data_IF_937247179265
#
_entry.id   IF_937247179265
#
_cell.length_a   1.000
_cell.length_b   1.000
_cell.length_c   1.000
_cell.angle_alpha   90.00
_cell.angle_beta   90.00
_cell.angle_gamma   90.00
#
_symmetry.space_group_name_H-M   'P 1'
#
loop_
_entity.id
_entity.type
_entity.pdbx_description
1 polymer ?
#
# COMPACT_ATOMS: atom_id res chain seq x y z
N UNK A 1 45.16 -23.18 27.97
CA UNK A 1 45.41 -22.55 29.40
C UNK A 1 45.03 -23.57 30.07
N UNK A 2 46.27 -23.73 31.62
CA UNK A 2 45.97 -24.99 32.23
C UNK A 2 44.60 -24.64 33.25
N UNK A 3 43.30 -25.02 33.39
CA UNK A 3 42.39 -25.03 34.15
C UNK A 3 42.12 -24.84 35.14
N UNK A 4 42.47 -23.84 36.11
CA UNK A 4 42.18 -23.99 37.67
C UNK A 4 41.16 -24.41 38.21
N UNK A 5 41.10 -25.39 38.83
CA UNK A 5 40.05 -26.47 39.82
C UNK A 5 39.26 -25.15 40.35
N UNK A 6 39.72 -24.20 41.43
CA UNK A 6 38.88 -23.38 42.32
C UNK A 6 37.55 -22.67 41.27
N UNK A 7 38.64 -21.94 39.82
CA UNK A 7 37.61 -20.84 39.30
C UNK A 7 36.76 -22.08 38.32
N UNK A 8 37.09 -23.49 37.58
CA UNK A 8 35.94 -24.27 37.70
C UNK A 8 34.55 -23.93 38.26
N UNK A 9 35.20 -24.46 39.49
CA UNK A 9 33.76 -24.57 40.47
C UNK A 9 33.16 -23.14 40.85
N UNK A 10 33.99 -22.45 41.10
CA UNK A 10 33.05 -20.97 41.05
C UNK A 10 31.98 -20.82 39.46
N UNK A 11 33.21 -20.83 38.58
CA UNK A 11 32.19 -21.31 37.17
C UNK A 11 30.58 -22.12 37.02
N UNK A 12 31.04 -22.73 37.69
CA UNK A 12 29.84 -24.25 37.43
C UNK A 12 28.89 -23.78 39.05
N UNK A 13 29.52 -23.44 39.75
CA UNK A 13 28.27 -22.93 40.89
C UNK A 13 27.45 -21.42 39.99
N UNK A 14 27.98 -20.60 39.86
CA UNK A 14 27.27 -19.43 38.77
C UNK A 14 26.58 -19.74 37.78
N UNK A 15 27.15 -21.01 36.95
CA UNK A 15 25.78 -21.46 36.09
C UNK A 15 24.63 -21.86 36.63
N UNK A 16 25.02 -23.05 37.35
CA UNK A 16 23.85 -23.19 38.49
C UNK A 16 22.73 -22.64 39.28
N UNK A 17 23.25 -21.12 39.33
CA UNK A 17 22.55 -20.66 40.40
C UNK A 17 21.77 -19.44 38.70
N UNK A 18 22.85 -19.76 37.74
CA UNK A 18 22.10 -19.03 36.58
C UNK A 18 20.82 -19.27 36.11
N UNK A 19 20.45 -21.14 35.60
CA UNK A 19 19.90 -22.01 35.44
C UNK A 19 18.68 -21.87 36.38
N UNK A 20 19.02 -21.99 37.60
CA UNK A 20 17.98 -21.96 38.89
C UNK A 20 16.91 -20.42 38.39
N UNK A 21 18.34 -19.31 38.27
CA UNK A 21 16.72 -18.36 38.03
C UNK A 21 15.99 -17.87 37.26
N UNK A 22 16.81 -18.44 35.54
CA UNK A 22 15.87 -18.30 34.78
C UNK A 22 14.95 -19.66 34.84
N UNK A 23 15.30 -20.57 35.25
CA UNK A 23 14.39 -21.72 35.44
C UNK A 23 12.76 -21.36 36.30
N UNK A 24 12.66 -19.96 36.65
CA UNK A 24 11.51 -19.38 37.27
C UNK A 24 11.11 -18.57 36.31
N UNK A 25 9.71 -18.49 36.00
CA UNK A 25 9.00 -18.05 34.89
C UNK A 25 9.04 -16.81 34.73
N UNK A 26 8.93 -16.23 36.13
CA UNK A 26 9.12 -14.57 36.43
C UNK A 26 10.21 -13.92 36.12
N UNK A 27 11.28 -14.53 35.56
CA UNK A 27 12.51 -13.83 36.04
C UNK A 27 12.65 -13.00 35.00
N UNK A 28 12.51 -13.73 33.69
CA UNK A 28 12.51 -13.39 32.62
C UNK A 28 11.69 -12.56 32.42
N UNK A 29 10.28 -12.34 32.56
CA UNK A 29 9.44 -11.41 32.33
C UNK A 29 9.83 -10.39 33.16
N UNK A 30 10.05 -10.14 34.82
CA UNK A 30 10.99 -9.32 35.56
C UNK A 30 12.14 -7.84 34.67
N UNK A 31 12.96 -9.07 34.26
CA UNK A 31 14.12 -8.62 33.70
C UNK A 31 13.93 -7.66 32.19
N UNK A 32 12.76 -8.40 31.32
CA UNK A 32 12.18 -7.52 30.32
C UNK A 32 11.08 -6.62 30.60
N UNK A 33 10.95 -6.10 31.54
CA UNK A 33 9.97 -5.15 32.22
C UNK A 33 10.65 -4.12 32.49
N UNK A 34 12.04 -4.78 33.36
CA UNK A 34 12.84 -3.42 33.71
C UNK A 34 13.20 -2.35 32.82
N UNK A 35 13.69 -3.39 31.52
CA UNK A 35 14.29 -2.94 30.46
C UNK A 35 13.34 -2.13 29.73
N UNK A 36 11.76 -2.69 29.41
CA UNK A 36 11.37 -1.74 28.81
C UNK A 36 10.87 -0.68 29.41
N UNK A 37 10.63 -0.26 30.97
CA UNK A 37 10.69 0.43 31.58
C UNK A 37 11.91 1.83 31.66
N UNK A 38 13.40 0.92 31.53
CA UNK A 38 14.17 1.94 30.95
C UNK A 38 14.37 2.58 29.47
N UNK A 39 13.88 1.67 28.55
CA UNK A 39 13.66 1.92 27.44
C UNK A 39 12.63 3.01 26.89
N UNK A 40 11.72 3.02 27.11
CA UNK A 40 10.47 4.28 26.76
C UNK A 40 11.05 5.23 27.43
N UNK A 41 11.75 5.69 28.25
CA UNK A 41 12.16 6.97 29.15
C UNK A 41 13.13 7.42 28.06
N UNK A 42 14.02 6.76 27.40
CA UNK A 42 15.23 7.69 26.39
C UNK A 42 14.38 8.12 25.42
N UNK A 43 15.16 8.96 24.46
CA UNK A 43 14.64 10.10 23.48
C UNK A 43 15.45 9.01 22.42
N UNK A 44 15.20 9.03 20.89
CA UNK A 44 15.34 8.25 19.85
C UNK A 44 17.04 8.65 19.76
N UNK A 45 17.01 10.04 19.51
CA UNK A 45 18.53 10.66 19.84
C UNK A 45 19.37 10.23 20.35
N UNK A 46 19.12 10.15 21.71
CA UNK A 46 20.03 9.67 22.87
C UNK A 46 20.41 7.79 22.36
N UNK A 47 19.76 7.11 21.74
CA UNK A 47 19.98 5.54 21.31
C UNK A 47 20.51 5.71 20.17
N UNK A 48 19.55 6.68 19.39
CA UNK A 48 19.94 6.09 17.88
C UNK A 48 20.20 7.64 17.12
N UNK A 49 21.59 7.67 16.46
CA UNK A 49 21.69 8.75 15.28
C UNK A 49 20.90 8.68 13.95
N UNK A 50 20.30 9.88 13.32
CA UNK A 50 19.89 9.63 12.23
C UNK A 50 21.08 8.67 11.06
N UNK A 51 21.86 8.97 11.17
CA UNK A 51 23.01 8.44 9.99
C UNK A 51 22.89 6.56 10.26
N UNK A 52 22.86 6.21 11.59
CA UNK A 52 22.67 4.98 12.06
C UNK A 52 20.92 4.01 11.47
N UNK A 53 19.84 4.80 11.44
CA UNK A 53 18.92 4.44 11.28
C UNK A 53 18.43 4.46 9.63
N UNK A 54 19.19 5.74 9.05
CA UNK A 54 18.65 5.87 7.33
C UNK A 54 19.39 4.99 6.83
N UNK A 55 20.78 4.18 7.65
CA UNK A 55 21.57 3.26 6.74
C UNK A 55 20.90 2.20 6.80
N UNK A 56 20.67 2.00 7.85
CA UNK A 56 19.75 0.65 8.15
C UNK A 56 18.74 0.52 7.26
N UNK A 57 18.03 1.58 6.83
CA UNK A 57 16.63 1.23 5.92
C UNK A 57 17.08 1.42 5.07
N UNK A 58 18.01 2.07 4.19
CA UNK A 58 18.71 2.07 3.24
C UNK A 58 19.09 0.61 2.37
N UNK A 59 19.71 0.12 3.68
CA UNK A 59 20.09 -0.93 3.32
C UNK A 59 19.28 -2.41 2.90
N UNK A 60 18.02 -2.43 3.81
CA UNK A 60 16.85 -3.43 3.85
C UNK A 60 15.69 -2.84 2.91
N UNK A 61 15.70 -1.72 2.29
CA UNK A 61 14.59 -1.28 1.75
C UNK A 61 14.73 -1.17 0.27
N UNK A 62 16.58 -1.09 0.14
CA UNK A 62 16.94 -0.71 -1.55
C UNK A 62 18.07 -1.60 -1.95
N UNK A 63 18.76 -2.00 -0.55
CA UNK A 63 19.91 -2.71 -1.24
C UNK A 63 19.65 -4.29 -0.78
N UNK A 64 18.23 -4.46 -0.15
CA UNK A 64 18.46 -5.96 0.40
C UNK A 64 17.06 -6.35 -0.91
N UNK A 65 17.09 -7.46 -1.89
CA UNK A 65 16.42 -8.27 -2.54
C UNK A 65 15.09 -8.55 -1.75
N UNK A 66 13.78 -8.59 -2.25
CA UNK A 66 13.29 -9.58 -1.70
C UNK A 66 13.69 -10.84 -1.97
N UNK A 67 13.59 -11.92 -1.30
CA UNK A 67 13.53 -13.41 -1.65
C UNK A 67 12.82 -14.44 -2.57
N UNK A 68 13.20 -15.07 -3.09
CA UNK A 68 12.08 -15.94 -3.84
C UNK A 68 10.79 -16.28 -3.19
N UNK A 69 11.42 -16.50 -2.17
CA UNK A 69 10.32 -17.71 -0.78
C UNK A 69 9.48 -16.56 -0.61
N UNK A 70 9.86 -15.27 -0.33
CA UNK A 70 8.85 -14.06 0.48
C UNK A 70 7.97 -13.42 -0.90
N UNK A 71 8.51 -13.44 -2.04
CA UNK A 71 7.56 -13.42 -3.30
C UNK A 71 6.36 -14.06 -4.01
N UNK A 72 6.62 -15.55 -3.49
CA UNK A 72 5.79 -16.42 -3.55
C UNK A 72 4.54 -16.65 -2.33
N UNK A 73 5.13 -16.25 -1.06
CA UNK A 73 4.35 -16.12 0.04
C UNK A 73 3.48 -15.18 -0.26
N UNK A 74 3.91 -13.88 -0.83
CA UNK A 74 3.10 -13.16 -0.99
C UNK A 74 1.86 -13.40 -2.14
N UNK A 75 2.61 -14.02 -2.97
CA UNK A 75 1.38 -14.26 -3.95
C UNK A 75 0.05 -15.50 -3.23
N UNK A 76 1.04 -16.22 -2.77
CA UNK A 76 -0.09 -16.87 -1.96
C UNK A 76 -1.28 -16.60 -0.96
N UNK A 77 -0.41 -15.56 0.01
CA UNK A 77 -1.70 -14.76 1.24
C UNK A 77 -2.75 -14.08 0.33
N UNK A 78 -1.91 -13.52 -0.83
CA UNK A 78 -3.09 -12.81 -2.12
C UNK A 78 -4.05 -13.43 -2.21
N UNK A 79 -3.81 -14.81 -2.71
CA UNK A 79 -4.57 -15.77 -3.11
C UNK A 79 -5.47 -16.22 -2.24
N UNK A 80 -4.78 -16.71 -0.74
CA UNK A 80 -5.94 -17.37 -0.03
C UNK A 80 -6.89 -16.00 0.51
N UNK A 81 -6.20 -14.86 1.03
CA UNK A 81 -6.86 -13.69 1.02
C UNK A 81 -8.22 -13.85 0.09
N UNK A 82 -8.08 -13.46 -1.23
CA UNK A 82 -9.12 -13.70 -2.16
C UNK A 82 -9.75 -14.38 -2.29
N UNK A 83 -9.58 -15.87 -2.34
CA UNK A 83 -10.62 -16.86 -2.26
C UNK A 83 -11.14 -17.21 -0.82
N UNK A 84 -10.79 -17.02 0.29
CA UNK A 84 -11.49 -16.87 1.36
C UNK A 84 -12.76 -16.75 1.62
N UNK A 85 -13.29 -18.66 2.64
CA UNK A 85 -14.85 -18.28 2.79
C UNK A 85 -15.47 -17.54 3.25
N UNK A 86 -14.92 -16.80 4.34
CA UNK A 86 -15.67 -15.46 4.41
C UNK A 86 -15.77 -14.48 3.47
N UNK A 87 -15.27 -14.05 2.28
CA UNK A 87 -16.23 -13.22 1.61
C UNK A 87 -17.22 -13.66 0.65
N UNK A 88 -17.54 -14.39 0.93
CA UNK A 88 -18.98 -15.17 0.00
C UNK A 88 -20.13 -14.11 1.23
N UNK A 89 -19.69 -14.22 2.66
CA UNK A 89 -20.34 -13.90 3.24
C UNK A 89 -20.80 -12.57 3.84
N UNK A 90 -19.53 -12.19 3.98
CA UNK A 90 -19.15 -10.42 4.33
C UNK A 90 -19.36 -9.68 3.57
N UNK A 91 -20.17 -8.33 3.40
CA UNK A 91 -20.36 -7.34 2.51
C UNK A 91 -19.44 -6.16 2.69
N UNK A 92 -19.30 -6.12 1.54
CA UNK A 92 -18.70 -3.96 1.67
C UNK A 92 -18.67 -3.50 2.75
N UNK A 93 -20.06 -3.24 2.98
CA UNK A 93 -20.53 -2.25 4.29
C UNK A 93 -20.08 -2.65 5.76
N UNK A 94 -19.40 -3.89 5.64
CA UNK A 94 -19.24 -4.41 6.78
C UNK A 94 -17.81 -3.95 7.18
N UNK A 95 -16.66 -4.06 6.23
CA UNK A 95 -15.32 -3.64 6.09
C UNK A 95 -14.94 -2.16 5.97
N UNK A 96 -16.01 -1.52 5.08
CA UNK A 96 -16.00 -0.07 5.00
C UNK A 96 -17.40 0.61 5.06
N UNK A 97 -16.84 1.62 7.02
CA UNK A 97 -17.75 1.82 7.52
C UNK A 97 -18.57 3.03 5.98
N UNK A 98 -20.07 3.22 6.09
CA UNK A 98 -20.53 3.97 5.67
C UNK A 98 -20.05 5.64 5.59
N UNK A 99 -19.44 6.04 7.23
CA UNK A 99 -19.24 7.52 7.54
C UNK A 99 -17.80 7.45 6.67
N UNK A 100 -16.92 6.40 6.61
CA UNK A 100 -15.62 6.80 5.87
C UNK A 100 -15.45 7.30 4.32
N UNK A 101 -16.52 6.41 3.66
CA UNK A 101 -17.19 6.89 2.11
C UNK A 101 -17.56 7.91 1.98
N UNK A 102 -18.49 8.54 3.37
CA UNK A 102 -19.01 10.06 3.00
C UNK A 102 -18.11 10.71 3.30
N UNK A 103 -17.43 10.90 4.20
CA UNK A 103 -15.86 11.53 4.39
C UNK A 103 -15.52 11.57 3.32
N UNK A 104 -14.85 10.19 2.88
CA UNK A 104 -14.21 10.65 1.06
C UNK A 104 -15.17 11.28 0.28
N UNK A 105 -15.98 10.89 -0.05
CA UNK A 105 -16.94 11.46 -0.74
C UNK A 105 -17.31 12.77 -1.27
N UNK A 106 -17.04 13.37 0.41
CA UNK A 106 -17.28 15.12 0.43
C UNK A 106 -15.77 15.44 0.11
N UNK A 107 -14.63 14.71 0.61
CA UNK A 107 -13.09 15.89 0.57
C UNK A 107 -13.07 14.97 -1.16
N UNK A 108 -13.76 14.45 -2.18
CA UNK A 108 -13.42 14.16 -3.38
C UNK A 108 -13.92 15.82 -3.67
N UNK A 109 -15.05 15.52 -3.73
CA UNK A 109 -16.11 16.73 -4.02
C UNK A 109 -15.49 17.67 -3.99
N UNK A 110 -15.15 17.71 -2.79
CA UNK A 110 -14.90 19.62 -2.65
C UNK A 110 -13.46 20.00 -3.26
N UNK A 111 -13.18 19.26 -3.94
CA UNK A 111 -11.61 19.47 -5.31
C UNK A 111 -11.90 20.15 -6.37
N UNK A 112 -12.83 20.84 -6.78
CA UNK A 112 -13.21 21.53 -7.59
C UNK A 112 -12.03 21.72 -8.55
N UNK A 113 -11.09 22.47 -7.58
CA UNK A 113 -9.91 22.79 -8.51
C UNK A 113 -9.26 21.49 -9.77
N UNK A 114 -9.14 20.23 -9.12
CA UNK A 114 -8.74 18.95 -9.09
C UNK A 114 -9.11 18.33 -10.43
N UNK A 115 -10.71 18.71 -10.45
CA UNK A 115 -11.65 17.94 -11.21
C UNK A 115 -11.64 18.76 -12.80
N UNK A 116 -11.70 20.19 -12.53
CA UNK A 116 -11.75 21.28 -13.61
C UNK A 116 -10.82 20.88 -14.35
N UNK A 117 -8.94 20.74 -13.82
CA UNK A 117 -7.99 20.46 -14.65
C UNK A 117 -7.71 19.26 -15.23
N UNK A 118 -8.70 18.05 -14.44
CA UNK A 118 -8.55 16.89 -14.81
C UNK A 118 -10.04 17.02 -16.51
N UNK A 119 -10.86 17.97 -16.09
CA UNK A 119 -12.08 17.53 -17.32
C UNK A 119 -10.98 18.81 -18.81
N UNK A 120 -10.53 19.64 -18.23
CA UNK A 120 -9.90 19.94 -19.05
C UNK A 120 -8.85 19.44 -19.42
N UNK A 121 -7.57 18.88 -19.17
CA UNK A 121 -6.40 17.96 -19.85
C UNK A 121 -7.13 16.59 -20.72
N UNK A 122 -8.20 16.17 -20.52
CA UNK A 122 -8.54 15.34 -21.24
C UNK A 122 -9.54 15.72 -22.04
N UNK A 123 -10.04 16.64 -22.21
CA UNK A 123 -11.32 16.83 -22.88
C UNK A 123 -10.37 17.98 -24.22
N UNK A 124 -9.40 18.46 -24.14
CA UNK A 124 -7.61 18.31 -24.75
C UNK A 124 -6.98 17.78 -25.20
N UNK A 125 -7.36 16.60 -25.56
CA UNK A 125 -6.28 15.52 -25.98
C UNK A 125 -6.94 15.03 -27.21
N UNK A 126 -6.04 14.98 -27.97
CA UNK A 126 -6.06 14.77 -29.26
C UNK A 126 -6.78 13.33 -29.39
N UNK A 127 -7.23 12.42 -28.67
CA UNK A 127 -7.89 11.46 -28.59
C UNK A 127 -9.03 11.32 -28.35
N UNK A 128 -9.42 12.51 -27.58
CA UNK A 128 -11.20 12.87 -27.37
C UNK A 128 -12.00 13.62 -28.60
N UNK A 129 -10.69 14.34 -29.22
CA UNK A 129 -10.73 15.23 -30.28
C UNK A 129 -11.28 14.07 -31.25
N UNK A 130 -10.42 13.32 -31.58
CA UNK A 130 -10.69 12.20 -32.60
C UNK A 130 -11.80 11.38 -32.21
N UNK A 131 -12.22 10.94 -31.19
CA UNK A 131 -13.57 10.71 -31.01
C UNK A 131 -14.81 11.21 -31.26
N UNK A 132 -14.72 12.20 -30.64
CA UNK A 132 -16.46 13.08 -31.05
C UNK A 132 -16.18 13.36 -32.83
N UNK A 133 -15.02 13.45 -33.22
CA UNK A 133 -15.54 14.00 -34.73
C UNK A 133 -16.00 12.27 -35.25
N UNK A 134 -15.12 11.50 -34.87
CA UNK A 134 -15.93 10.13 -35.36
C UNK A 134 -17.15 9.60 -34.77
N UNK A 135 -17.52 9.63 -33.85
CA UNK A 135 -18.91 9.67 -33.57
C UNK A 135 -20.27 10.73 -33.90
N UNK A 136 -19.52 11.57 -34.36
CA UNK A 136 -20.36 13.06 -34.74
C UNK A 136 -20.63 12.32 -36.44
N UNK A 137 -19.45 11.85 -36.88
CA UNK A 137 -19.69 11.60 -38.61
C UNK A 137 -20.60 10.11 -38.90
N UNK A 138 -20.42 9.19 -37.36
CA UNK A 138 -21.16 7.76 -37.27
C UNK A 138 -22.79 8.50 -37.33
N UNK A 139 -22.86 9.34 -36.44
CA UNK A 139 -24.45 9.52 -36.06
C UNK A 139 -25.11 10.14 -37.28
N UNK A 140 -24.31 11.28 -37.93
CA UNK A 140 -24.82 11.96 -39.34
C UNK A 140 -24.81 10.73 -40.27
N UNK A 141 -24.02 9.70 -40.54
CA UNK A 141 -24.03 8.58 -41.27
C UNK A 141 -25.54 7.68 -41.55
N UNK A 142 -25.49 7.59 -39.67
CA UNK A 142 -26.16 6.58 -39.37
C UNK A 142 -27.48 7.27 -39.52
N UNK A 143 -28.35 8.74 -39.42
CA UNK A 143 -29.36 9.40 -39.51
C UNK A 143 -29.54 9.70 -40.94
N UNK A 144 -28.89 9.53 -42.10
CA UNK A 144 -29.41 9.57 -42.89
C UNK A 144 -29.37 7.76 -43.55
N UNK A 145 -28.67 7.11 -43.18
CA UNK A 145 -28.58 5.93 -43.81
C UNK A 145 -30.40 5.54 -43.19
N UNK A 146 -30.45 5.95 -41.88
CA UNK A 146 -32.23 5.60 -41.06
C UNK A 146 -33.19 6.25 -41.92
N UNK A 147 -32.40 7.52 -41.84
CA UNK A 147 -33.91 8.86 -42.64
C UNK A 147 -34.05 8.56 -44.18
N UNK A 148 -33.21 7.92 -44.92
CA UNK A 148 -33.54 7.79 -46.29
C UNK A 148 -34.50 6.18 -46.31
N UNK A 149 -34.45 5.45 -45.15
CA UNK A 149 -35.39 4.45 -45.20
C UNK A 149 -36.88 4.81 -44.80
N UNK A 150 -36.93 6.08 -44.25
CA UNK A 150 -38.34 6.62 -43.92
C UNK A 150 -38.77 7.56 -44.74
N UNK A 151 -39.36 6.67 -45.60
CA UNK A 151 -40.47 6.79 -46.47
C UNK A 151 -40.76 6.27 -47.93
N UNK A 152 -41.75 5.20 -48.14
CA UNK A 152 -42.45 4.49 -48.98
C UNK A 152 -43.75 4.18 -48.57
N UNK A 153 -44.18 5.45 -47.95
CA UNK A 153 -46.11 5.37 -47.97
C UNK A 153 -46.52 5.27 -49.27
N UNK A 154 -47.63 4.42 -49.42
CA UNK A 154 -48.47 4.33 -50.73
C UNK A 154 -49.44 5.14 -50.67
N UNK A 155 -49.16 6.30 -51.77
CA UNK A 155 -50.28 7.54 -51.81
C UNK A 155 -49.72 8.76 -52.34
N UNK A 156 -48.36 9.39 -51.88
CA UNK A 156 -48.06 10.66 -52.27
C UNK A 156 -47.17 11.15 -53.38
N UNK A 157 -47.72 10.46 -54.74
CA UNK A 157 -46.88 10.57 -55.76
C UNK A 157 -46.87 11.89 -56.25
N UNK A 158 -47.60 12.66 -56.52
CA UNK A 158 -48.01 14.58 -57.07
C UNK A 158 -46.75 15.82 -56.36
N UNK A 159 -46.00 15.06 -54.78
CA UNK A 159 -45.33 16.56 -54.26
C UNK A 159 -43.87 16.55 -54.63
N UNK A 160 -43.40 15.10 -54.97
CA UNK A 160 -41.86 14.64 -55.03
C UNK A 160 -41.50 15.54 -56.38
N UNK A 161 -42.55 16.17 -57.22
CA UNK A 161 -41.51 17.03 -58.31
C UNK A 161 -40.95 18.34 -58.10
N UNK A 162 -41.08 18.87 -57.01
CA UNK A 162 -40.77 19.92 -57.01
C UNK A 162 -39.46 20.36 -55.70
N UNK A 163 -38.86 18.92 -55.12
CA UNK A 163 -37.87 18.78 -54.41
C UNK A 163 -36.58 18.06 -55.24
N UNK A 164 -36.45 18.02 -56.64
CA UNK A 164 -35.82 16.94 -57.17
C UNK A 164 -34.32 17.68 -57.74
N UNK A 165 -34.45 19.27 -57.72
CA UNK A 165 -33.18 19.51 -57.76
C UNK A 165 -31.95 19.93 -56.80
N UNK A 166 -32.75 19.41 -55.21
CA UNK A 166 -31.91 20.13 -54.72
C UNK A 166 -31.27 18.50 -53.78
N UNK A 167 -31.92 17.45 -54.38
CA UNK A 167 -31.19 16.03 -53.73
C UNK A 167 -30.05 15.10 -54.43
N UNK A 168 -30.25 15.33 -55.91
CA UNK A 168 -29.18 14.93 -56.74
C UNK A 168 -27.81 15.92 -56.25
N UNK A 169 -27.23 16.53 -56.01
CA UNK A 169 -26.23 16.96 -55.62
C UNK A 169 -25.41 17.18 -54.66
N UNK A 170 -26.53 16.10 -53.56
CA UNK A 170 -25.41 15.38 -52.39
C UNK A 170 -25.24 14.28 -52.78
N UNK A 171 -23.95 13.84 -53.19
CA UNK A 171 -23.55 12.64 -53.20
C UNK A 171 -22.68 12.63 -51.47
N UNK A 172 -23.22 11.17 -51.19
CA UNK A 172 -22.58 10.76 -49.50
C UNK A 172 -21.48 11.14 -49.34
N UNK A 173 -20.57 11.11 -50.37
CA UNK A 173 -18.76 11.87 -50.15
C UNK A 173 -18.53 13.17 -49.89
N UNK A 174 -19.45 13.85 -50.11
CA UNK A 174 -19.34 15.28 -50.28
C UNK A 174 -19.74 15.90 -49.18
N UNK A 175 -20.86 15.49 -48.10
CA UNK A 175 -21.28 15.86 -47.08
C UNK A 175 -20.58 15.21 -46.00
N UNK A 176 -19.72 14.11 -46.01
CA UNK A 176 -18.43 13.59 -44.94
C UNK A 176 -17.50 14.15 -44.97
N UNK A 177 -17.29 14.68 -45.90
CA UNK A 177 -16.30 15.65 -46.41
C UNK A 177 -15.94 16.62 -45.53
N UNK A 178 -17.16 17.71 -45.97
CA UNK A 178 -18.29 18.44 -45.61
C UNK A 178 -18.12 18.84 -43.75
N UNK A 179 -18.85 18.01 -43.37
CA UNK A 179 -18.90 17.69 -42.06
C UNK A 179 -17.43 17.55 -41.37
N UNK A 180 -16.71 16.15 -41.76
CA UNK A 180 -15.41 16.64 -41.32
C UNK A 180 -14.25 17.55 -41.24
N UNK A 181 -14.22 18.46 -42.05
CA UNK A 181 -13.89 19.63 -42.43
C UNK A 181 -14.31 20.80 -41.65
N UNK A 182 -15.41 20.22 -41.16
CA UNK A 182 -16.55 21.66 -40.15
C UNK A 182 -15.99 20.94 -38.97
N UNK A 183 -16.08 19.60 -38.44
CA UNK A 183 -15.73 19.45 -37.02
C UNK A 183 -13.74 19.74 -36.96
N UNK A 184 -13.33 19.36 -38.05
CA UNK A 184 -11.97 19.44 -37.57
C UNK A 184 -11.61 21.13 -37.48
N UNK A 185 -12.03 22.01 -38.24
CA UNK A 185 -12.57 23.23 -38.09
C UNK A 185 -12.45 24.36 -36.59
N UNK A 186 -13.84 23.34 -36.16
CA UNK A 186 -14.46 23.81 -34.69
C UNK A 186 -14.33 23.23 -33.87
N UNK A 187 -12.75 22.04 -33.74
CA UNK A 187 -12.57 20.95 -32.89
C UNK A 187 -12.66 21.77 -31.71
N UNK A 188 -11.67 22.93 -31.44
CA UNK A 188 -11.01 23.80 -30.21
C UNK A 188 -12.55 24.22 -29.42
N UNK A 189 -13.70 24.97 -29.92
CA UNK A 189 -15.07 25.10 -30.24
C UNK A 189 -16.22 24.28 -29.10
N UNK A 190 -15.69 22.80 -29.59
CA UNK A 190 -16.34 21.67 -29.46
C UNK A 190 -15.72 21.14 -28.09
N UNK A 191 -14.19 21.11 -27.89
CA UNK A 191 -13.40 21.08 -27.17
C UNK A 191 -14.16 21.47 -25.72
N UNK A 192 -13.66 23.56 -26.18
CA UNK A 192 -14.67 24.10 -24.76
C UNK A 192 -16.17 23.86 -24.53
N UNK A 193 -17.06 23.56 -25.15
CA UNK A 193 -18.15 23.19 -25.16
C UNK A 193 -18.59 21.68 -24.56
N UNK A 194 -17.68 20.86 -25.17
CA UNK A 194 -17.24 19.67 -24.11
C UNK A 194 -17.03 19.63 -22.72
N UNK A 195 -16.13 20.36 -21.96
CA UNK A 195 -15.56 20.88 -21.17
C UNK A 195 -16.38 21.50 -19.65
N UNK A 196 -17.43 22.55 -20.84
CA UNK A 196 -18.67 23.35 -20.48
C UNK A 196 -19.35 22.45 -19.87
N UNK A 197 -20.14 21.44 -20.73
CA UNK A 197 -21.08 20.09 -20.20
C UNK A 197 -20.00 19.23 -19.76
N UNK A 198 -19.43 18.59 -19.45
CA UNK A 198 -18.70 17.94 -18.67
C UNK A 198 -18.38 18.81 -17.24
N UNK A 199 -18.22 19.71 -17.35
CA UNK A 199 -18.26 20.30 -15.99
C UNK A 199 -19.49 21.01 -14.90
N UNK A 200 -20.39 20.87 -16.09
CA UNK A 200 -22.03 21.11 -15.01
C UNK A 200 -22.20 19.78 -15.26
N UNK A 201 -22.08 18.40 -15.57
CA UNK A 201 -22.55 17.09 -15.45
C UNK A 201 -21.50 16.34 -14.14
N UNK A 202 -20.66 16.87 -13.95
CA UNK A 202 -19.46 16.28 -12.85
C UNK A 202 -19.45 17.79 -11.73
N UNK A 203 -20.32 18.47 -11.20
CA UNK A 203 -20.29 19.41 -10.69
C UNK A 203 -20.25 18.63 -9.08
N UNK A 204 -19.82 19.47 -7.79
CA UNK A 204 -19.42 18.83 -6.51
C UNK A 204 -20.59 18.19 -6.03
N UNK A 205 -21.73 18.74 -5.98
CA UNK A 205 -23.38 18.10 -6.07
C UNK A 205 -23.76 16.46 -6.52
N UNK A 206 -23.48 17.01 -7.80
CA UNK A 206 -23.90 15.60 -8.86
C UNK A 206 -22.78 14.48 -8.32
N UNK A 207 -21.22 14.83 -8.24
CA UNK A 207 -20.48 13.82 -7.94
C UNK A 207 -20.90 13.40 -6.59
N UNK A 208 -21.18 14.11 -5.61
CA UNK A 208 -21.32 13.82 -4.00
C UNK A 208 -22.59 12.00 -4.00
N UNK A 209 -23.90 13.16 -5.03
CA UNK A 209 -25.20 12.28 -5.12
C UNK A 209 -24.00 10.58 -6.44
N UNK A 210 -23.15 10.76 -6.67
CA UNK A 210 -23.14 9.93 -7.66
C UNK A 210 -22.04 8.54 -6.84
N UNK A 211 -21.77 9.39 -6.24
CA UNK A 211 -20.98 8.37 -5.32
C UNK A 211 -21.80 7.86 -4.19
N UNK A 212 -22.65 8.59 -3.44
CA UNK A 212 -23.90 8.06 -2.41
C UNK A 212 -24.48 6.53 -3.52
N UNK A 213 -24.72 7.43 -4.36
CA UNK A 213 -25.96 6.17 -5.79
C UNK A 213 -24.88 4.97 -5.63
N UNK A 214 -23.28 4.58 -5.92
CA UNK A 214 -22.49 4.23 -6.06
C UNK A 214 -22.18 2.85 -5.18
N UNK A 215 -22.49 4.16 -3.52
CA UNK A 215 -22.28 3.00 -2.28
C UNK A 215 -23.07 2.31 -2.26
N UNK A 216 -24.70 2.84 -2.25
CA UNK A 216 -25.79 2.07 -2.09
C UNK A 216 -25.69 0.94 -3.20
N UNK A 217 -25.36 0.56 -4.47
CA UNK A 217 -25.06 -0.33 -4.85
C UNK A 217 -24.17 -1.35 -4.57
N UNK A 218 -23.14 -0.71 -3.87
CA UNK A 218 -21.93 -1.73 -3.82
C UNK A 218 -21.69 -2.01 -2.31
N UNK A 219 -22.33 -1.51 -1.08
CA UNK A 219 -22.29 -1.98 0.23
C UNK A 219 -22.72 -3.22 0.10
N UNK A 220 -23.52 -3.58 -0.31
CA UNK A 220 -24.40 -5.14 -0.39
C UNK A 220 -24.02 -5.67 -1.07
N UNK A 221 -22.65 -5.88 -1.61
CA UNK A 221 -22.26 -6.90 -2.77
C UNK A 221 -21.04 -7.91 -1.59
N UNK A 222 -21.29 -8.82 -1.67
CA UNK A 222 -20.43 -9.78 -0.88
C UNK A 222 -19.12 -9.22 -1.53
N UNK A 223 -17.65 -9.94 -0.51
CA UNK A 223 -16.79 -9.34 -0.87
C UNK A 223 -15.80 -9.88 -1.82
N UNK A 224 -16.52 -10.94 -2.02
CA UNK A 224 -16.21 -12.54 -3.18
C UNK A 224 -16.30 -11.74 -4.41
N UNK A 225 -17.46 -10.84 -4.96
CA UNK A 225 -17.18 -10.34 -5.93
C UNK A 225 -15.93 -9.84 -6.96
N UNK A 226 -14.94 -9.38 -6.17
CA UNK A 226 -13.53 -9.10 -5.88
C UNK A 226 -13.01 -10.37 -6.68
N UNK A 227 -13.15 -11.49 -6.37
CA UNK A 227 -13.03 -13.15 -7.12
C UNK A 227 -12.70 -12.78 -9.04
N UNK A 228 -14.14 -12.13 -9.06
CA UNK A 228 -14.08 -12.10 -10.58
C UNK A 228 -13.07 -11.16 -11.70
N UNK A 229 -12.38 -10.15 -11.08
CA UNK A 229 -11.61 -9.11 -11.15
C UNK A 229 -10.26 -9.69 -11.22
N UNK A 230 -10.12 -10.41 -10.54
CA UNK A 230 -8.74 -10.51 -10.25
C UNK A 230 -8.35 -12.21 -10.79
N UNK A 231 -7.63 -12.49 -11.78
CA UNK A 231 -7.08 -13.92 -12.42
C UNK A 231 -6.11 -14.39 -11.35
N UNK A 232 -6.74 -15.39 -10.31
CA UNK A 232 -6.24 -16.06 -9.13
C UNK A 232 -5.02 -17.11 -9.62
N UNK A 233 -5.25 -17.80 -10.89
CA UNK A 233 -4.14 -18.40 -11.40
C UNK A 233 -3.04 -17.65 -11.64
N UNK A 234 -2.83 -16.43 -12.27
CA UNK A 234 -1.79 -15.73 -13.02
C UNK A 234 -1.56 -14.60 -11.79
N UNK A 235 -1.54 -15.05 -10.21
CA UNK A 235 -1.26 -13.87 -9.52
C UNK A 235 0.13 -14.24 -9.38
N UNK A 236 0.92 -15.49 -9.14
CA UNK A 236 2.22 -15.50 -9.33
C UNK A 236 3.51 -14.66 -10.25
N UNK A 237 2.63 -14.60 -11.43
CA UNK A 237 3.25 -14.07 -12.59
C UNK A 237 2.94 -12.52 -12.48
N UNK A 238 1.74 -11.77 -11.82
CA UNK A 238 1.47 -10.56 -11.65
C UNK A 238 2.03 -9.93 -10.48
N UNK A 239 2.45 -10.95 -9.19
CA UNK A 239 3.34 -10.46 -8.66
C UNK A 239 4.79 -10.68 -8.56
N UNK A 240 4.84 -11.69 -9.62
CA UNK A 240 6.67 -11.40 -10.21
C UNK A 240 6.70 -9.91 -10.94
N UNK A 241 6.00 -9.94 -11.82
CA UNK A 241 5.79 -8.28 -12.59
C UNK A 241 5.94 -6.94 -11.66
N UNK A 242 4.88 -7.36 -10.71
CA UNK A 242 5.48 -6.13 -9.76
C UNK A 242 6.69 -6.10 -8.82
N UNK A 243 6.68 -7.21 -8.74
CA UNK A 243 8.76 -7.44 -7.79
C UNK A 243 9.62 -6.58 -8.79
N UNK A 244 9.49 -7.15 -9.99
CA UNK A 244 10.56 -6.47 -11.24
C UNK A 244 10.27 -5.23 -11.13
N UNK A 245 9.06 -4.35 -11.14
CA UNK A 245 9.15 -3.04 -11.48
C UNK A 245 9.42 -2.06 -9.88
N UNK A 246 9.66 -2.78 -8.78
CA UNK A 246 9.75 -2.68 -7.27
C UNK A 246 11.69 -2.88 -7.46
N UNK A 247 12.20 -3.82 -7.87
CA UNK A 247 13.56 -4.11 -8.03
C UNK A 247 14.14 -2.77 -8.92
N UNK A 248 13.61 -2.35 -10.11
CA UNK A 248 13.69 -1.16 -10.67
C UNK A 248 13.62 0.13 -9.88
N UNK A 249 12.99 0.15 -9.14
CA UNK A 249 12.41 1.41 -8.49
C UNK A 249 13.57 1.74 -7.21
N UNK A 250 13.59 0.70 -6.63
CA UNK A 250 14.46 0.43 -5.39
C UNK A 250 15.81 1.02 -5.64
N UNK A 251 16.57 0.57 -7.05
CA UNK A 251 17.91 1.07 -6.93
C UNK A 251 17.51 2.12 -8.02
N UNK A 252 16.96 3.05 -8.47
CA UNK A 252 17.30 4.11 -8.66
C UNK A 252 17.36 5.11 -7.51
N UNK A 253 18.11 6.40 -7.80
CA UNK A 253 18.56 7.48 -7.17
C UNK A 253 17.41 8.03 -6.86
N UNK A 254 16.59 8.33 -7.45
CA UNK A 254 15.31 9.13 -7.11
C UNK A 254 14.72 8.15 -5.93
N UNK A 255 14.04 7.01 -5.53
CA UNK A 255 14.06 6.40 -4.39
C UNK A 255 15.20 6.37 -3.53
N UNK A 256 16.48 6.20 -3.59
CA UNK A 256 17.19 6.44 -2.55
C UNK A 256 17.00 7.50 -1.88
N UNK A 257 17.06 9.41 -2.38
CA UNK A 257 16.61 10.05 -2.32
C UNK A 257 15.51 10.34 -1.12
N UNK A 258 14.13 10.01 -1.90
CA UNK A 258 13.03 9.65 -1.10
C UNK A 258 12.80 9.24 0.26
N UNK A 259 13.59 8.01 0.24
CA UNK A 259 13.80 6.85 1.54
C UNK A 259 14.66 7.78 2.40
N UNK A 260 16.21 8.43 2.02
CA UNK A 260 16.60 9.72 2.69
C UNK A 260 15.91 10.52 3.63
N UNK A 261 15.03 11.65 2.51
CA UNK A 261 14.42 12.73 3.15
C UNK A 261 13.08 12.15 3.99
N UNK A 262 12.66 11.11 3.70
CA UNK A 262 11.06 10.72 4.41
C UNK A 262 12.21 10.39 6.03
N UNK A 263 13.18 9.62 5.74
CA UNK A 263 13.48 9.25 6.73
C UNK A 263 14.14 10.01 8.32
N UNK A 264 14.70 11.70 7.13
CA UNK A 264 15.41 12.34 7.79
C UNK A 264 14.19 13.27 8.65
N UNK A 265 12.93 13.42 7.75
CA UNK A 265 11.64 14.68 7.84
C UNK A 265 11.39 13.80 9.03
N UNK A 266 11.12 12.46 9.56
CA UNK A 266 10.41 11.72 10.39
C UNK A 266 11.43 11.35 11.41
N UNK A 267 13.10 12.02 11.39
CA UNK A 267 13.83 11.63 12.62
C UNK A 267 13.87 13.08 13.37
N UNK A 268 13.90 13.93 12.58
CA UNK A 268 13.71 15.78 13.00
C UNK A 268 12.47 15.87 14.21
N UNK A 269 11.81 15.10 13.31
CA UNK A 269 10.00 15.57 14.34
C UNK A 269 10.15 14.26 15.93
N UNK A 270 10.87 13.40 15.53
CA UNK A 270 10.86 12.43 17.00
C UNK A 270 11.93 12.54 17.47
N UNK A 271 13.05 13.18 16.83
CA UNK A 271 14.64 12.94 17.71
C UNK A 271 14.27 13.15 19.15
N UNK A 272 13.68 14.08 19.09
CA UNK A 272 13.58 14.61 21.23
C UNK A 272 12.30 13.57 21.93
N UNK A 273 11.47 12.77 21.22
CA UNK A 273 10.55 12.47 21.65
C UNK A 273 11.20 11.34 22.42
N UNK A 274 10.53 10.85 23.65
CA UNK A 274 10.86 9.66 24.34
C UNK A 274 9.92 7.97 23.40
N UNK A 275 10.88 6.50 23.53
CA UNK A 275 10.33 6.29 22.51
C UNK A 275 8.87 5.38 23.85
N UNK A 276 8.60 6.02 24.63
CA UNK A 276 7.35 5.79 25.86
C UNK A 276 6.37 6.60 24.10
N UNK A 277 6.21 7.48 23.76
CA UNK A 277 5.14 8.31 22.76
C UNK A 277 5.22 7.33 21.48
N UNK A 278 6.94 7.45 20.92
CA UNK A 278 6.68 6.74 19.67
C UNK A 278 6.27 5.05 19.66
N UNK A 279 6.10 4.18 20.35
CA UNK A 279 5.50 3.34 20.89
C UNK A 279 4.29 2.87 21.24
N UNK A 280 3.59 3.79 21.71
CA UNK A 280 1.94 4.60 21.98
C UNK A 280 1.40 4.59 20.17
N UNK A 281 2.48 5.44 19.30
CA UNK A 281 2.03 5.41 18.31
C UNK A 281 1.53 4.34 17.44
N UNK A 282 2.05 3.26 17.74
CA UNK A 282 1.96 2.50 17.04
C UNK A 282 1.44 1.36 17.99
N UNK A 283 0.37 1.70 19.40
CA UNK A 283 -0.62 0.91 20.05
C UNK A 283 0.46 -0.27 20.99
N UNK A 284 1.83 0.22 21.28
CA UNK A 284 2.83 -0.58 21.66
C UNK A 284 2.98 0.15 23.22
N UNK A 285 1.88 -0.53 24.33
CA UNK A 285 2.58 -0.21 25.63
C UNK A 285 2.61 -1.06 26.99
N UNK A 286 2.22 -0.73 27.99
CA UNK A 286 2.99 -1.88 29.06
C UNK A 286 2.01 -3.23 29.40
N UNK A 287 0.78 -2.61 28.69
CA UNK A 287 -0.43 -3.44 29.05
C UNK A 287 -0.42 -4.99 28.31
N UNK A 288 0.03 -4.11 26.87
CA UNK A 288 0.61 -5.31 25.68
C UNK A 288 1.80 -6.09 26.01
N UNK A 289 3.09 -5.43 26.80
CA UNK A 289 3.98 -5.88 26.81
C UNK A 289 3.44 -7.15 27.64
N UNK A 290 2.92 -6.88 29.35
CA UNK A 290 3.20 -7.71 30.50
C UNK A 290 1.75 -8.83 30.17
N UNK A 291 0.60 -8.20 29.46
CA UNK A 291 -0.21 -9.37 29.36
C UNK A 291 -0.08 -9.95 27.87
N UNK A 292 0.48 -9.79 26.86
CA UNK A 292 0.30 -10.52 25.65
C UNK A 292 1.61 -11.03 25.25
N UNK A 293 2.85 -10.18 24.71
CA UNK A 293 3.82 -10.73 24.07
C UNK A 293 4.83 -11.21 25.70
N UNK A 294 4.83 -11.11 26.90
CA UNK A 294 4.95 -12.26 27.75
C UNK A 294 4.90 -13.76 27.77
N UNK A 295 3.54 -13.69 27.10
CA UNK A 295 3.34 -15.20 26.82
C UNK A 295 3.56 -15.90 25.37
N UNK A 296 4.39 -15.19 24.42
CA UNK A 296 5.02 -15.68 23.52
C UNK A 296 6.42 -15.94 24.03
N UNK A 297 6.98 -14.84 24.58
CA UNK A 297 8.37 -15.02 24.85
C UNK A 297 8.58 -16.27 25.86
N UNK A 298 7.84 -16.56 26.82
CA UNK A 298 8.17 -17.06 27.82
C UNK A 298 8.25 -18.88 27.03
N UNK A 299 8.16 -19.39 25.96
CA UNK A 299 8.45 -20.65 25.39
C UNK A 299 9.49 -20.60 24.88
N UNK A 300 9.91 -19.37 24.31
CA UNK A 300 11.38 -19.08 23.58
C UNK A 300 12.42 -19.17 24.69
N UNK A 301 12.45 -18.61 26.33
CA UNK A 301 13.39 -18.77 26.89
C UNK A 301 13.32 -20.39 27.61
N UNK A 302 12.14 -20.34 28.10
CA UNK A 302 12.33 -22.00 28.04
C UNK A 302 13.23 -23.22 27.40
N UNK A 303 12.91 -23.18 26.16
CA UNK A 303 13.88 -23.65 24.83
C UNK A 303 15.20 -23.28 24.84
N UNK A 304 15.40 -21.81 25.31
CA UNK A 304 16.84 -21.51 25.27
C UNK A 304 17.87 -22.07 26.95
N UNK A 305 16.86 -22.20 27.98
CA UNK A 305 17.68 -23.10 29.01
C UNK A 305 17.41 -24.41 28.61
N UNK A 306 16.09 -25.44 28.50
CA UNK A 306 16.09 -26.36 28.09
C UNK A 306 17.25 -27.18 27.17
N UNK A 307 17.42 -26.16 25.87
CA UNK A 307 18.66 -26.52 24.89
C UNK A 307 20.28 -26.38 25.48
N UNK A 308 20.21 -25.88 26.58
CA UNK A 308 21.58 -25.35 27.11
C UNK A 308 22.33 -23.87 26.76
N UNK A 309 21.64 -23.36 25.90
CA UNK A 309 22.13 -22.33 25.32
C UNK A 309 22.24 -21.15 26.06
N UNK A 310 21.49 -20.96 27.18
CA UNK A 310 21.80 -20.11 27.97
C UNK A 310 23.40 -20.08 29.22
N UNK A 311 23.43 -21.98 29.15
CA UNK A 311 24.70 -22.33 30.15
C UNK A 311 25.65 -21.72 29.08
N UNK A 312 25.99 -22.42 28.05
CA UNK A 312 27.28 -22.37 27.37
C UNK A 312 27.21 -20.77 27.08
N UNK A 313 26.76 -19.69 26.82
CA UNK A 313 26.70 -18.55 26.37
C UNK A 313 27.23 -17.73 27.62
N UNK A 314 26.92 -18.49 29.13
CA UNK A 314 27.01 -17.88 29.90
C UNK A 314 28.62 -18.14 30.47
N UNK A 315 28.85 -19.45 30.60
CA UNK A 315 30.38 -19.92 30.54
C UNK A 315 31.30 -19.04 29.91
N UNK A 316 30.69 -19.05 28.40
CA UNK A 316 31.96 -18.13 27.61
C UNK A 316 32.32 -16.71 28.44
N UNK A 317 31.17 -15.89 29.10
CA UNK A 317 31.74 -14.97 29.49
C UNK A 317 32.26 -15.04 31.11
N UNK A 318 31.43 -15.92 31.81
CA UNK A 318 32.50 -16.22 32.84
C UNK A 318 33.71 -16.78 32.66
N UNK A 319 34.21 -17.63 31.88
CA UNK A 319 35.53 -18.34 31.74
C UNK A 319 36.39 -16.49 31.24
N UNK A 320 36.20 -16.23 30.37
CA UNK A 320 36.56 -14.46 30.63
C UNK A 320 36.84 -13.63 31.23
N UNK A 321 35.60 -14.18 32.54
CA UNK A 321 35.51 -12.57 33.52
C UNK A 321 36.64 -13.20 34.46
N UNK A 322 36.68 -14.92 34.99
CA UNK A 322 37.55 -15.81 36.07
C UNK A 322 38.86 -15.68 35.38
N UNK A 323 39.22 -16.00 34.22
CA UNK A 323 40.67 -16.26 33.78
C UNK A 323 40.91 -14.51 33.23
N UNK A 324 40.06 -13.59 33.30
CA UNK A 324 41.17 -12.17 33.74
C UNK A 324 42.22 -11.99 34.18
N UNK A 325 42.71 -10.98 33.90
CA UNK A 325 43.86 -10.92 34.79
C UNK A 325 44.02 -10.14 36.08
N UNK A 326 42.93 -9.16 36.40
CA UNK A 326 42.37 -8.59 37.68
C UNK A 326 41.82 -9.54 38.83
N UNK A 327 41.00 -10.52 38.11
CA UNK A 327 40.16 -11.96 39.32
C UNK A 327 41.36 -12.42 39.22
N UNK A 328 42.17 -13.39 38.74
CA UNK A 328 43.61 -13.51 38.48
C UNK A 328 44.34 -12.93 40.30
N UNK A 329 44.58 -12.02 39.98
CA UNK A 329 45.15 -11.26 41.18
C UNK A 329 44.20 -11.32 42.62
N UNK A 330 43.06 -11.08 42.50
CA UNK A 330 42.32 -11.42 43.40
C UNK A 330 42.41 -12.14 43.93
N UNK A 331 42.32 -13.57 43.23
CA UNK A 331 42.51 -14.76 43.39
C UNK A 331 43.59 -14.99 44.12
N UNK A 332 45.02 -14.47 44.03
CA UNK A 332 46.08 -14.96 44.16
C UNK A 332 46.61 -15.67 43.53
N UNK A 333 46.03 -16.38 42.41
CA UNK A 333 46.11 -17.19 41.09
C UNK A 333 47.56 -16.26 40.48
N UNK A 334 48.60 -17.12 40.24
CA UNK A 334 49.81 -16.64 39.02
C UNK A 334 49.14 -16.86 37.78
N UNK A 335 49.32 -16.23 36.83
CA UNK A 335 48.86 -16.08 35.73
C UNK A 335 49.41 -17.16 34.47
#
# INVERSE_FOLDING_TARGET
>A
MQKNPMIEQLIDAQLNFLDQSFSHNDTVATEFTHFYQWFRKQSLQQIWSFDQINALLQKQILNTAASQFLIEQIAEHIKFALIHPANDSTTIAEIIPVLTIDKIAQYVASKQGHRQRLIHTMVNNPAFSAMISQLIQHAIQDYLDNSVIAKSVPGVSRFMKMGKSVLENVTDTNLDNAVSKYLQKNILKLSQMSETVLNQHFDDHKLYHFQANLWHKIKALPVSVLKNYVEVQDLPLTVAMGHEIWDFMRQSEYMKQQVHDGVYAWYVRNAERPFDLLLRDLNIDEALIQHELQNLLNPIVQQMIESGYIRERSRLYLEQFYYSSEVLKILNIQA
#
